data_IF_500387005367
#
_entry.id   IF_500387005367
#
_cell.length_a   1.000
_cell.length_b   1.000
_cell.length_c   1.000
_cell.angle_alpha   90.00
_cell.angle_beta   90.00
_cell.angle_gamma   90.00
#
_symmetry.space_group_name_H-M   'P 1'
#
loop_
_entity.id
_entity.type
_entity.pdbx_description
1 polymer ?
#
# COMPACT_ATOMS: atom_id res chain seq x y z
N UNK A 1 39.84 16.11 3.64
CA UNK A 1 39.26 14.74 3.50
C UNK A 1 37.87 14.92 3.48
N UNK A 2 37.35 14.98 5.16
CA UNK A 2 36.32 15.33 5.37
C UNK A 2 35.02 15.80 4.83
N UNK A 3 35.14 16.88 4.27
CA UNK A 3 33.89 17.63 3.63
C UNK A 3 33.27 16.80 2.58
N UNK A 4 34.14 16.42 1.96
CA UNK A 4 33.88 15.74 0.10
C UNK A 4 33.15 14.43 0.49
N UNK A 5 33.47 13.70 1.80
CA UNK A 5 32.64 12.50 1.77
C UNK A 5 31.29 12.91 2.91
N UNK A 6 31.28 13.92 3.34
CA UNK A 6 29.84 14.42 3.75
C UNK A 6 28.64 15.05 2.58
N UNK A 7 29.64 15.60 1.76
CA UNK A 7 28.66 16.11 0.52
C UNK A 7 28.07 14.76 -0.36
N UNK A 8 29.19 13.69 -0.23
CA UNK A 8 28.76 11.92 -1.22
C UNK A 8 27.83 11.08 -0.59
N UNK A 9 27.72 11.55 0.98
CA UNK A 9 26.86 10.78 1.89
C UNK A 9 25.27 11.26 1.74
N UNK A 10 25.31 12.88 1.59
CA UNK A 10 23.70 13.27 1.44
C UNK A 10 23.75 13.56 -0.34
N UNK A 11 24.21 13.56 -0.51
CA UNK A 11 23.90 13.20 -2.40
C UNK A 11 23.14 11.78 -2.82
N UNK A 12 23.61 10.64 -1.67
CA UNK A 12 23.39 9.34 -2.02
C UNK A 12 21.95 9.69 -1.36
N UNK A 13 21.99 9.81 0.14
CA UNK A 13 20.60 9.83 0.60
C UNK A 13 19.51 10.31 -0.07
N UNK A 14 19.84 11.65 -0.62
CA UNK A 14 19.30 12.23 -1.66
C UNK A 14 18.62 11.60 -3.34
N UNK A 15 19.09 11.24 -3.49
CA UNK A 15 18.71 9.65 -4.53
C UNK A 15 18.36 8.45 -4.27
N UNK A 16 18.41 8.55 -2.96
CA UNK A 16 17.46 7.17 -2.32
C UNK A 16 15.76 7.80 -1.74
N UNK A 17 16.23 9.09 -1.93
CA UNK A 17 14.77 9.63 -1.76
C UNK A 17 14.18 9.85 -3.08
N UNK A 18 14.72 10.48 -4.33
CA UNK A 18 14.18 10.72 -5.27
C UNK A 18 13.73 9.13 -5.76
N UNK A 19 14.41 8.09 -5.96
CA UNK A 19 13.96 6.94 -6.43
C UNK A 19 12.33 6.74 -5.33
N UNK A 20 12.26 7.38 -4.56
CA UNK A 20 10.93 6.52 -3.77
C UNK A 20 9.61 7.42 -3.99
N UNK A 21 9.88 8.32 -4.94
CA UNK A 21 8.65 8.95 -5.80
C UNK A 21 7.97 8.10 -7.33
N UNK A 22 8.70 6.90 -7.52
CA UNK A 22 8.83 6.49 -9.11
C UNK A 22 7.92 4.75 -8.58
N UNK A 23 7.89 4.00 -7.27
CA UNK A 23 6.91 3.41 -7.02
C UNK A 23 5.62 3.48 -5.92
N UNK A 24 4.97 3.70 -7.05
CA UNK A 24 3.15 4.25 -7.88
C UNK A 24 2.83 2.96 -8.52
N UNK A 25 2.35 2.15 -7.90
CA UNK A 25 1.36 1.39 -8.65
C UNK A 25 1.81 -0.43 -8.47
N UNK A 26 2.47 -1.06 -7.41
CA UNK A 26 2.24 -2.28 -7.42
C UNK A 26 2.59 -3.04 -6.24
N UNK A 27 2.25 -4.75 -5.91
CA UNK A 27 2.12 -5.18 -4.78
C UNK A 27 1.32 -5.19 -3.78
N UNK A 28 0.25 -4.80 -3.80
CA UNK A 28 -0.76 -5.31 -2.14
C UNK A 28 -1.53 -6.38 -2.92
N UNK A 29 -0.54 -8.09 -3.40
CA UNK A 29 -1.69 -8.67 -3.46
C UNK A 29 -0.45 -9.95 -4.08
N UNK A 30 0.71 -10.31 -2.96
CA UNK A 30 1.13 -11.91 -3.30
C UNK A 30 2.25 -11.90 -2.12
N UNK A 31 1.74 -12.93 -0.86
CA UNK A 31 2.66 -13.10 0.17
C UNK A 31 1.54 -14.07 0.48
N UNK A 32 1.92 -15.31 -0.16
CA UNK A 32 2.26 -16.73 -0.62
C UNK A 32 2.39 -17.42 -1.94
N UNK A 33 3.26 -17.65 -2.28
CA UNK A 33 3.59 -18.16 -3.51
C UNK A 33 3.54 -17.58 -4.80
N UNK A 34 4.51 -16.77 -4.97
CA UNK A 34 5.02 -16.93 -6.21
C UNK A 34 6.19 -17.30 -6.18
N UNK A 35 6.85 -18.29 -7.00
CA UNK A 35 7.55 -19.48 -7.00
C UNK A 35 8.98 -18.72 -6.64
N UNK A 36 10.16 -19.46 -6.06
CA UNK A 36 11.69 -19.12 -5.69
C UNK A 36 12.08 -19.31 -7.59
N UNK A 37 11.82 -18.60 -8.34
CA UNK A 37 12.48 -18.54 -10.08
C UNK A 37 12.63 -17.21 -10.31
N UNK A 38 12.65 -15.97 -9.50
CA UNK A 38 13.37 -14.58 -9.75
C UNK A 38 14.43 -14.10 -9.77
N UNK A 39 15.54 -15.48 -9.22
CA UNK A 39 16.28 -16.09 -8.33
C UNK A 39 17.83 -15.73 -9.62
N UNK A 40 17.93 -14.96 -10.52
CA UNK A 40 19.07 -14.60 -11.54
C UNK A 40 19.38 -13.14 -11.50
N UNK A 41 19.04 -12.07 -10.77
CA UNK A 41 20.10 -11.05 -10.79
C UNK A 41 20.13 -10.51 -9.33
N UNK A 42 19.71 -11.50 -8.28
CA UNK A 42 20.15 -10.93 -6.46
C UNK A 42 21.75 -11.36 -6.33
N UNK A 43 21.98 -12.42 -6.50
CA UNK A 43 22.87 -13.28 -6.73
C UNK A 43 24.11 -12.39 -7.17
N UNK A 44 24.23 -12.34 -8.59
CA UNK A 44 25.41 -11.34 -9.23
C UNK A 44 25.55 -10.48 -8.95
N UNK A 45 24.92 -9.67 -7.97
CA UNK A 45 25.18 -8.49 -8.08
C UNK A 45 26.06 -8.30 -6.13
N UNK A 46 25.82 -9.77 -5.24
CA UNK A 46 25.95 -10.00 -3.97
C UNK A 46 27.63 -9.91 -4.20
N UNK A 47 28.62 -10.43 -5.12
CA UNK A 47 30.25 -10.09 -4.99
C UNK A 47 30.13 -9.04 -5.67
N UNK A 48 29.79 -8.22 -5.88
CA UNK A 48 30.54 -6.34 -6.66
C UNK A 48 30.28 -5.95 -5.30
N UNK A 49 29.30 -6.14 -4.72
CA UNK A 49 29.14 -4.97 -3.56
C UNK A 49 30.01 -5.46 -2.67
N UNK A 50 30.45 -6.96 -2.70
CA UNK A 50 31.34 -7.13 -1.02
C UNK A 50 32.43 -6.56 -1.52
N UNK A 51 33.14 -6.67 -2.92
CA UNK A 51 33.99 -5.83 -3.02
C UNK A 51 34.14 -4.45 -2.90
N UNK A 52 33.56 -3.99 -3.05
CA UNK A 52 33.13 -2.16 -2.76
C UNK A 52 33.43 -1.92 -1.42
N UNK A 53 32.79 -2.45 -0.78
CA UNK A 53 32.52 -2.71 0.92
C UNK A 53 34.05 -2.51 1.35
N UNK A 54 35.28 -3.63 1.01
CA UNK A 54 36.19 -3.39 1.04
C UNK A 54 37.17 -2.86 1.22
N UNK A 55 36.84 -2.20 -0.35
CA UNK A 55 37.79 -0.98 -0.68
C UNK A 55 37.22 0.44 0.10
N UNK A 56 36.14 0.66 0.36
CA UNK A 56 35.74 1.63 1.30
C UNK A 56 36.42 2.13 2.74
N UNK A 57 36.75 0.43 3.27
CA UNK A 57 36.79 0.54 4.52
C UNK A 57 35.76 0.54 5.65
N UNK A 58 34.39 0.60 4.47
CA UNK A 58 33.18 0.95 5.60
C UNK A 58 32.70 -0.31 6.61
N UNK A 59 33.76 -0.19 7.42
CA UNK A 59 33.00 -1.73 8.52
C UNK A 59 31.29 -0.54 9.40
N UNK A 60 30.07 -1.06 8.36
CA UNK A 60 29.29 0.06 8.48
C UNK A 60 28.66 -1.64 9.46
N UNK A 61 28.05 -1.64 10.83
CA UNK A 61 27.36 -2.17 11.64
C UNK A 61 25.92 -1.42 11.73
N UNK A 62 25.97 0.04 10.96
CA UNK A 62 25.03 0.28 10.49
C UNK A 62 23.83 -0.87 9.85
N UNK A 63 23.01 -1.19 10.57
CA UNK A 63 21.50 -1.97 9.92
C UNK A 63 21.00 -1.00 9.73
N UNK A 64 21.16 -0.50 8.16
CA UNK A 64 20.17 0.03 7.47
C UNK A 64 18.17 -0.17 8.64
N UNK A 65 18.23 0.50 9.35
CA UNK A 65 16.79 0.38 9.66
C UNK A 65 15.83 0.97 8.52
N UNK A 66 15.41 -0.15 7.42
CA UNK A 66 14.18 0.28 6.99
C UNK A 66 13.34 0.54 8.08
N UNK A 67 12.36 1.86 8.40
CA UNK A 67 11.65 1.56 9.56
C UNK A 67 10.78 0.76 9.46
N UNK A 68 10.30 -0.24 10.03
CA UNK A 68 9.36 -1.03 10.52
C UNK A 68 8.30 -0.10 10.62
N UNK A 69 8.07 0.53 9.92
CA UNK A 69 6.35 1.26 9.65
C UNK A 69 6.25 1.46 10.83
N UNK A 70 6.54 2.44 12.17
CA UNK A 70 5.89 1.85 13.49
C UNK A 70 4.17 2.43 13.45
N UNK A 71 3.33 1.58 12.83
CA UNK A 71 1.89 2.09 12.89
C UNK A 71 1.72 2.48 14.34
N UNK A 72 1.78 3.62 14.35
CA UNK A 72 1.27 4.23 15.53
C UNK A 72 -0.24 3.66 16.26
N UNK A 73 -0.62 3.65 16.97
CA UNK A 73 -2.12 3.18 17.86
C UNK A 73 -2.65 3.58 16.82
N UNK A 74 -3.34 2.16 16.44
CA UNK A 74 -4.39 2.09 15.42
C UNK A 74 -6.33 1.91 16.51
N UNK A 75 -6.86 3.39 16.15
CA UNK A 75 -8.22 3.38 16.95
C UNK A 75 -9.49 2.66 16.15
N UNK A 76 -9.89 1.66 16.72
CA UNK A 76 -11.19 1.60 16.63
C UNK A 76 -12.61 2.34 16.42
N UNK A 77 -12.61 2.79 18.07
CA UNK A 77 -13.61 3.93 17.87
C UNK A 77 -12.77 5.05 18.66
N UNK A 78 -13.49 6.22 17.95
CA UNK A 78 -13.63 7.60 17.27
C UNK A 78 -14.13 8.90 17.81
N UNK A 79 -14.19 9.52 17.93
CA UNK A 79 -15.32 10.65 18.38
C UNK A 79 -15.58 11.30 17.08
N UNK A 80 -14.53 11.20 15.85
CA UNK A 80 -15.56 11.77 14.39
C UNK A 80 -14.37 10.75 13.45
N UNK A 81 -15.76 9.71 12.89
CA UNK A 81 -15.03 8.74 12.17
C UNK A 81 -14.06 9.73 10.74
N UNK A 82 -13.22 8.75 10.65
CA UNK A 82 -12.55 8.94 9.12
C UNK A 82 -13.67 9.04 7.79
N UNK A 83 -13.66 10.11 6.81
CA UNK A 83 -14.91 9.85 5.82
C UNK A 83 -13.99 10.39 4.58
N UNK A 84 -14.43 10.28 3.16
CA UNK A 84 -14.29 10.40 1.78
C UNK A 84 -14.72 11.87 1.95
N UNK A 85 -13.68 12.48 1.04
CA UNK A 85 -13.65 14.14 0.62
C UNK A 85 -15.11 14.40 -0.27
N UNK A 86 -16.06 14.84 0.71
CA UNK A 86 -17.23 14.71 -0.07
C UNK A 86 -18.49 14.18 0.48
N UNK A 87 -17.82 13.20 1.40
CA UNK A 87 -18.93 12.45 2.41
C UNK A 87 -18.90 10.84 1.58
N UNK A 88 -20.00 10.39 1.72
CA UNK A 88 -20.59 8.88 1.82
C UNK A 88 -20.94 8.67 -0.07
N UNK A 89 -21.68 9.56 -0.60
CA UNK A 89 -22.27 10.01 -1.79
C UNK A 89 -21.23 9.90 -2.77
N UNK A 90 -20.31 10.82 -2.55
CA UNK A 90 -18.97 10.68 -3.11
C UNK A 90 -18.13 9.63 -3.22
N UNK A 91 -18.12 9.43 -2.52
CA UNK A 91 -17.18 8.05 -2.21
C UNK A 91 -18.03 6.93 -3.02
N UNK A 92 -19.68 6.54 -3.40
CA UNK A 92 -20.27 5.52 -3.99
C UNK A 92 -20.07 6.21 -5.50
N UNK A 93 -20.45 7.12 -5.66
CA UNK A 93 -19.71 7.73 -7.00
C UNK A 93 -18.79 7.49 -7.23
N UNK A 94 -18.07 7.89 -6.86
CA UNK A 94 -16.05 7.28 -6.88
C UNK A 94 -16.04 5.89 -7.15
N UNK A 95 -16.31 5.11 -6.68
CA UNK A 95 -16.29 3.25 -6.84
C UNK A 95 -17.32 2.87 -8.12
N UNK A 96 -17.93 3.86 -7.98
CA UNK A 96 -19.11 3.10 -9.48
C UNK A 96 -18.29 3.43 -11.01
N UNK A 97 -17.77 4.89 -10.63
CA UNK A 97 -17.07 5.82 -12.25
C UNK A 97 -15.63 4.60 -12.04
N UNK A 98 -14.96 4.22 -11.18
CA UNK A 98 -13.58 2.92 -11.30
C UNK A 98 -14.26 2.17 -11.19
N UNK A 99 -15.39 1.00 -10.88
CA UNK A 99 -15.83 0.07 -11.31
C UNK A 99 -15.68 -0.46 -12.26
N UNK A 100 -14.38 -1.62 -12.56
CA UNK A 100 -14.28 -2.35 -13.55
C UNK A 100 -14.45 -3.64 -13.30
N UNK A 101 -15.91 -4.31 -13.78
CA UNK A 101 -16.26 -5.61 -13.74
C UNK A 101 -15.09 -6.93 -13.83
N UNK A 102 -14.71 -7.67 -13.36
CA UNK A 102 -13.39 -9.07 -13.46
C UNK A 102 -13.92 -9.73 -14.62
N UNK A 103 -13.23 -9.77 -15.57
CA UNK A 103 -13.89 -10.86 -17.22
C UNK A 103 -14.43 -12.14 -16.51
N UNK A 104 -13.15 -12.78 -15.42
CA UNK A 104 -13.93 -14.18 -14.77
C UNK A 104 -15.23 -13.88 -14.14
N UNK A 105 -15.64 -13.05 -13.50
CA UNK A 105 -17.03 -13.02 -12.87
C UNK A 105 -17.84 -12.72 -13.97
N UNK A 106 -17.35 -11.40 -14.91
CA UNK A 106 -18.48 -12.06 -16.45
C UNK A 106 -19.03 -13.22 -17.07
N UNK A 107 -18.38 -13.92 -17.33
CA UNK A 107 -18.40 -15.17 -17.81
C UNK A 107 -18.82 -15.82 -17.45
N UNK A 108 -18.55 -16.06 -15.86
CA UNK A 108 -19.54 -17.06 -15.22
C UNK A 108 -21.00 -16.29 -14.21
N UNK A 109 -21.17 -14.92 -14.73
CA UNK A 109 -22.26 -14.56 -14.37
C UNK A 109 -22.44 -14.17 -12.79
N UNK A 110 -21.54 -14.54 -12.20
CA UNK A 110 -21.43 -14.34 -10.74
C UNK A 110 -21.17 -12.99 -10.05
N UNK A 111 -22.30 -12.83 -9.14
CA UNK A 111 -22.04 -11.56 -8.31
C UNK A 111 -21.55 -11.86 -6.90
N UNK A 112 -21.18 -10.84 -6.10
CA UNK A 112 -20.97 -10.52 -4.37
C UNK A 112 -20.81 -9.76 -3.74
N UNK A 113 -20.17 -9.79 -2.94
CA UNK A 113 -19.77 -8.50 -1.86
C UNK A 113 -18.76 -8.91 -1.42
N UNK A 114 -17.38 -7.84 -1.53
CA UNK A 114 -16.11 -8.34 -0.68
C UNK A 114 -16.37 -6.55 0.37
N UNK A 115 -16.37 -7.09 1.60
CA UNK A 115 -15.64 -6.22 2.47
C UNK A 115 -13.96 -6.68 2.84
N UNK A 116 -13.74 -4.82 2.38
CA UNK A 116 -11.83 -4.72 2.86
C UNK A 116 -12.23 -4.07 3.82
N UNK A 117 -11.02 -3.89 4.28
CA UNK A 117 -10.63 -3.33 5.90
C UNK A 117 -9.69 -2.92 5.92
N UNK A 118 -9.23 -1.49 6.15
CA UNK A 118 -8.03 -0.70 5.85
C UNK A 118 -7.91 0.44 6.95
N UNK A 119 -6.64 1.24 7.00
CA UNK A 119 -6.19 2.35 7.95
C UNK A 119 -6.51 3.46 7.42
N UNK A 120 -7.25 4.62 7.66
CA UNK A 120 -6.77 5.83 7.31
C UNK A 120 -5.92 6.44 8.21
N UNK A 121 -4.83 6.68 7.68
CA UNK A 121 -3.60 7.45 8.90
C UNK A 121 -3.91 8.58 9.22
N UNK A 122 -3.77 9.39 10.28
CA UNK A 122 -3.31 10.63 11.04
C UNK A 122 -3.73 11.86 9.58
N UNK A 123 -2.84 11.54 8.19
CA UNK A 123 -2.98 12.11 7.42
C UNK A 123 -3.56 12.01 6.13
N UNK A 124 -4.56 11.20 6.91
CA UNK A 124 -5.83 10.49 5.42
C UNK A 124 -5.39 9.75 4.77
N UNK A 125 -3.88 9.03 4.42
CA UNK A 125 -3.58 8.23 3.58
C UNK A 125 -4.09 6.84 3.81
N UNK A 126 -4.40 5.90 2.97
CA UNK A 126 -4.92 4.26 3.40
C UNK A 126 -3.79 3.90 2.97
N UNK A 127 -3.36 2.81 4.27
CA UNK A 127 -2.80 1.94 4.27
C UNK A 127 -3.37 0.59 4.16
N UNK A 128 -2.74 -0.67 4.28
CA UNK A 128 -2.67 -2.08 5.13
C UNK A 128 -4.05 -2.40 4.65
N UNK A 129 -4.62 -2.34 3.22
CA UNK A 129 -5.78 -2.73 3.31
C UNK A 129 -6.08 -4.65 3.28
N UNK A 130 -6.94 -5.05 3.25
CA UNK A 130 -7.48 -6.70 3.58
C UNK A 130 -8.25 -6.91 3.39
N UNK A 131 -8.66 -8.30 2.67
CA UNK A 131 -10.00 -8.60 2.86
C UNK A 131 -10.02 -9.21 3.80
N UNK A 132 -11.34 -9.33 4.13
CA UNK A 132 -11.33 -10.52 5.29
C UNK A 132 -12.45 -11.50 4.84
N UNK A 133 -12.78 -11.46 3.88
CA UNK A 133 -13.69 -12.74 3.34
C UNK A 133 -13.08 -13.79 2.31
N UNK A 134 -13.71 -14.60 1.34
CA UNK A 134 -13.05 -15.09 0.74
C UNK A 134 -12.46 -14.83 -0.36
N UNK A 135 -10.64 -15.50 -0.76
CA UNK A 135 -10.01 -15.20 -1.13
C UNK A 135 -10.39 -15.77 -2.80
N UNK A 136 -9.73 -14.61 -3.83
CA UNK A 136 -9.86 -14.97 -5.48
C UNK A 136 -11.16 -15.31 -5.29
N UNK A 137 -12.28 -14.52 -5.27
CA UNK A 137 -13.77 -14.49 -5.22
C UNK A 137 -14.20 -13.75 -7.07
N UNK A 138 -13.39 -14.53 -8.02
CA UNK A 138 -13.79 -14.28 -9.23
C UNK A 138 -13.31 -13.31 -9.79
N UNK A 139 -12.35 -12.68 -8.77
CA UNK A 139 -11.15 -11.22 -9.07
C UNK A 139 -11.89 -10.12 -8.33
N UNK A 140 -13.15 -10.55 -8.16
CA UNK A 140 -13.64 -9.53 -7.15
C UNK A 140 -12.58 -8.72 -5.81
N UNK A 141 -11.97 -9.35 -5.54
CA UNK A 141 -10.74 -8.71 -4.94
C UNK A 141 -10.15 -8.00 -4.85
N UNK A 142 -9.22 -8.37 -6.19
CA UNK A 142 -8.19 -7.66 -6.90
C UNK A 142 -8.90 -6.01 -7.11
N UNK A 143 -9.85 -6.77 -7.90
CA UNK A 143 -10.97 -5.28 -8.44
C UNK A 143 -11.25 -4.38 -6.96
N UNK A 144 -11.74 -4.77 -6.20
CA UNK A 144 -11.91 -3.84 -4.87
C UNK A 144 -10.81 -3.18 -4.09
N UNK A 145 -9.82 -4.02 -4.13
CA UNK A 145 -8.24 -3.65 -4.06
C UNK A 145 -7.29 -2.36 -4.66
N UNK A 146 -7.69 -2.55 -6.28
CA UNK A 146 -7.39 -1.30 -7.19
C UNK A 146 -8.16 -0.22 -6.79
N UNK A 147 -9.65 -0.24 -6.77
CA UNK A 147 -10.51 1.07 -6.38
C UNK A 147 -10.34 1.53 -5.07
N UNK A 148 -10.06 0.84 -4.03
CA UNK A 148 -9.86 1.65 -2.26
C UNK A 148 -7.64 2.44 -2.91
N UNK A 149 -6.87 1.50 -3.77
CA UNK A 149 -5.51 1.87 -3.67
C UNK A 149 -5.88 3.27 -4.33
N UNK A 150 -6.95 3.30 -5.16
CA UNK A 150 -6.97 4.73 -6.33
C UNK A 150 -7.49 5.67 -5.31
N UNK A 151 -8.07 5.89 -4.15
CA UNK A 151 -8.77 6.90 -3.77
C UNK A 151 -7.98 7.76 -3.26
N UNK A 152 -8.61 9.00 -3.27
CA UNK A 152 -7.94 10.61 -2.98
C UNK A 152 -7.39 10.31 -1.62
N UNK A 153 -7.07 11.42 -0.97
CA UNK A 153 -6.44 11.32 0.65
C UNK A 153 -7.78 11.81 1.46
N UNK A 154 -8.27 11.04 2.27
CA UNK A 154 -9.34 10.72 3.14
C UNK A 154 -9.30 12.28 4.54
N UNK A 155 -10.50 12.31 4.63
CA UNK A 155 -10.56 13.25 6.32
C UNK A 155 -10.10 12.32 7.39
N UNK A 156 -9.15 12.52 7.91
CA UNK A 156 -8.70 11.35 9.03
C UNK A 156 -9.76 11.31 10.04
N UNK A 157 -10.18 10.71 11.15
CA UNK A 157 -10.25 10.13 12.41
C UNK A 157 -9.97 11.32 13.70
N UNK A 158 -11.04 11.96 13.71
CA UNK A 158 -10.70 12.89 15.26
C UNK A 158 -10.80 11.66 16.57
N UNK A 159 -9.87 11.57 17.08
CA UNK A 159 -10.18 11.46 18.76
C UNK A 159 -9.20 12.45 19.58
N UNK A 160 -9.75 12.77 21.24
CA UNK A 160 -9.16 13.47 21.96
C UNK A 160 -8.56 15.09 21.09
N UNK A 161 -9.70 15.53 20.28
CA UNK A 161 -9.30 16.93 19.76
C UNK A 161 -8.13 16.73 18.48
N UNK A 162 -7.74 14.86 17.99
CA UNK A 162 -6.34 15.32 17.38
C UNK A 162 -6.38 14.47 15.96
N UNK A 163 -5.85 14.09 15.25
CA UNK A 163 -5.92 13.37 14.21
C UNK A 163 -5.48 12.24 14.27
N UNK A 164 -5.66 10.71 14.34
CA UNK A 164 -5.53 9.62 14.71
C UNK A 164 -5.74 8.60 13.32
N UNK A 165 -4.64 7.67 13.80
CA UNK A 165 -4.74 6.32 12.73
C UNK A 165 -6.42 5.66 13.01
N UNK A 166 -7.35 5.44 12.44
CA UNK A 166 -8.15 4.67 12.36
C UNK A 166 -8.69 3.71 11.48
N UNK A 167 -9.80 2.29 11.84
CA UNK A 167 -9.86 1.63 11.26
C UNK A 167 -10.93 1.96 10.57
N UNK A 168 -10.62 1.30 9.23
CA UNK A 168 -12.16 1.72 8.43
C UNK A 168 -12.48 0.09 7.65
N UNK A 169 -14.11 -0.14 7.34
CA UNK A 169 -14.78 -0.95 6.71
C UNK A 169 -15.49 -0.87 5.93
N UNK A 170 -14.97 -1.34 4.72
CA UNK A 170 -16.03 -0.92 3.39
C UNK A 170 -16.17 -2.46 2.36
N UNK A 171 -17.62 -2.78 2.60
CA UNK A 171 -18.67 -3.34 2.00
C UNK A 171 -18.23 -3.04 0.60
N UNK A 172 -18.02 -3.58 -0.47
CA UNK A 172 -18.28 -2.95 -2.39
C UNK A 172 -18.64 -4.49 -2.52
N UNK A 173 -19.72 -3.90 -3.36
CA UNK A 173 -20.81 -4.75 -3.87
C UNK A 173 -21.09 -5.18 -5.70
N UNK A 174 -20.53 -6.53 -6.25
CA UNK A 174 -20.37 -6.47 -7.52
C UNK A 174 -21.74 -7.18 -7.65
N UNK A 175 -22.92 -6.21 -8.83
CA UNK A 175 -23.84 -6.92 -9.02
C UNK A 175 -23.68 -6.80 -10.60
N UNK A 176 -24.36 -8.24 -11.43
CA UNK A 176 -24.48 -8.30 -12.80
C UNK A 176 -25.98 -8.02 -13.19
N UNK A 177 -25.70 -6.95 -14.02
CA UNK A 177 -26.91 -6.67 -14.83
C UNK A 177 -26.79 -7.44 -16.05
N UNK A 178 -27.88 -7.97 -16.61
CA UNK A 178 -27.93 -8.61 -17.46
C UNK A 178 -28.59 -7.45 -18.62
N UNK A 179 -27.63 -7.31 -19.56
CA UNK A 179 -27.89 -5.95 -20.78
C UNK A 179 -28.78 -7.15 -21.80
#
# INVERSE_FOLDING_TARGET
MKLRIFILQNALIALIFLNKCAFSQSDCSNLRQIHIADSLKIDSLQNEIKILKNLLNIDTQETVTIPEKVYKEVHLITDVRASFPGGRDSMIMFINNELKYPQKALKSKAEGKIVLNFIVDSLGKICCIKNNGVKDNFGFEDEAIRIISKMPDWIPAIKDNKPVNSYYQLPITFKYYEE
#
